data_IF_361221111296
#
_entry.id   IF_361221111296
#
_cell.length_a   1.000
_cell.length_b   1.000
_cell.length_c   1.000
_cell.angle_alpha   90.00
_cell.angle_beta   90.00
_cell.angle_gamma   90.00
#
_symmetry.space_group_name_H-M   'P 1'
#
loop_
_entity.id
_entity.type
_entity.pdbx_description
1 polymer ?
#
# COMPACT_ATOMS: atom_id res chain seq x y z
N UNK A 1 -26.47 -49.88 -0.19
CA UNK A 1 -26.18 -47.88 -0.71
C UNK A 1 -25.48 -47.03 0.40
N UNK A 2 -24.48 -46.77 -0.28
CA UNK A 2 -23.09 -46.12 -0.10
C UNK A 2 -23.70 -44.83 0.17
N UNK A 3 -24.17 -44.10 1.42
CA UNK A 3 -24.41 -42.73 1.68
C UNK A 3 -22.68 -41.70 1.39
N UNK A 4 -22.42 -41.26 0.59
CA UNK A 4 -21.45 -40.72 0.58
C UNK A 4 -21.36 -39.41 1.11
N UNK A 5 -20.80 -39.57 2.39
CA UNK A 5 -21.08 -38.05 2.81
C UNK A 5 -19.91 -37.01 2.35
N UNK A 6 -20.48 -36.14 1.64
CA UNK A 6 -19.19 -35.19 1.11
C UNK A 6 -18.84 -34.10 2.03
N UNK A 7 -17.25 -34.43 2.68
CA UNK A 7 -17.26 -33.72 3.32
C UNK A 7 -16.61 -32.48 2.45
N UNK A 8 -17.50 -31.18 2.42
CA UNK A 8 -16.92 -30.16 2.12
C UNK A 8 -16.02 -29.41 2.97
N UNK A 9 -15.14 -29.61 2.46
CA UNK A 9 -13.61 -29.04 3.14
C UNK A 9 -14.24 -27.62 2.96
N UNK A 10 -14.61 -26.91 3.78
CA UNK A 10 -14.45 -25.25 3.79
C UNK A 10 -13.27 -24.59 4.17
N UNK A 11 -12.35 -24.70 2.86
CA UNK A 11 -10.91 -24.05 3.06
C UNK A 11 -11.32 -22.41 3.13
N UNK A 12 -11.29 -21.68 4.66
CA UNK A 12 -11.34 -20.73 4.73
C UNK A 12 -10.91 -19.80 3.52
N UNK A 13 -11.58 -19.00 3.01
CA UNK A 13 -11.48 -18.35 1.82
C UNK A 13 -10.64 -16.38 2.70
N UNK A 14 -9.45 -17.40 3.33
CA UNK A 14 -8.78 -16.20 3.84
C UNK A 14 -7.68 -15.18 2.88
N UNK A 15 -7.92 -14.28 2.94
CA UNK A 15 -6.28 -13.27 2.07
C UNK A 15 -4.65 -13.71 1.80
N UNK A 16 -4.32 -14.35 1.41
CA UNK A 16 -2.92 -14.47 1.49
C UNK A 16 -1.78 -13.83 2.00
N UNK A 17 -2.38 -12.47 1.46
CA UNK A 17 -1.50 -11.39 2.34
C UNK A 17 -1.21 -11.30 3.94
N UNK A 18 -2.57 -11.95 4.30
CA UNK A 18 -2.80 -12.06 5.44
C UNK A 18 -2.24 -12.98 6.33
N UNK A 19 -2.05 -14.31 5.73
CA UNK A 19 -1.38 -15.35 6.11
C UNK A 19 -0.17 -15.37 6.80
N UNK A 20 -0.07 -15.38 7.92
CA UNK A 20 1.54 -15.18 8.54
C UNK A 20 1.82 -16.59 9.10
N UNK A 21 1.30 -17.49 8.52
CA UNK A 21 2.23 -18.98 8.60
C UNK A 21 2.57 -19.10 6.98
N UNK A 22 2.22 -18.55 6.49
CA UNK A 22 2.90 -18.52 4.69
C UNK A 22 4.02 -18.14 4.38
N UNK A 23 3.81 -16.64 4.73
CA UNK A 23 5.12 -15.67 4.94
C UNK A 23 6.33 -16.37 5.78
N UNK A 24 6.15 -16.79 6.90
CA UNK A 24 7.19 -17.22 7.99
C UNK A 24 8.02 -18.09 7.59
N UNK A 25 8.34 -18.70 7.18
CA UNK A 25 9.26 -19.24 6.50
C UNK A 25 10.09 -18.99 5.56
N UNK A 26 9.43 -17.56 4.62
CA UNK A 26 10.16 -16.89 3.82
C UNK A 26 10.86 -15.80 4.53
N UNK A 27 9.99 -15.28 5.43
CA UNK A 27 10.93 -14.37 5.87
C UNK A 27 12.13 -14.51 7.15
N UNK A 28 12.09 -15.60 7.89
CA UNK A 28 13.54 -16.23 8.24
C UNK A 28 14.30 -16.07 7.17
N UNK A 29 14.34 -16.80 5.82
CA UNK A 29 15.51 -16.75 4.86
C UNK A 29 15.41 -15.52 4.55
N UNK A 30 14.75 -14.58 4.27
CA UNK A 30 15.53 -13.30 3.86
C UNK A 30 16.20 -12.48 5.21
N UNK A 31 15.94 -12.49 6.34
CA UNK A 31 16.12 -12.42 7.62
C UNK A 31 17.67 -12.80 7.80
N UNK A 32 17.93 -14.31 7.37
CA UNK A 32 19.10 -14.73 7.31
C UNK A 32 20.10 -14.63 6.17
N UNK A 33 19.85 -13.68 5.58
CA UNK A 33 20.17 -13.46 3.47
C UNK A 33 20.88 -14.45 2.59
N UNK A 34 19.47 -15.23 3.16
CA UNK A 34 19.38 -16.79 2.17
C UNK A 34 18.59 -16.63 0.85
N UNK A 35 18.78 -15.27 0.45
CA UNK A 35 17.81 -14.15 -0.53
C UNK A 35 17.19 -15.76 -1.75
N UNK A 36 18.50 -16.58 -2.35
CA UNK A 36 18.19 -17.65 -3.08
C UNK A 36 16.72 -18.52 -2.62
N UNK A 37 16.89 -19.00 -1.22
CA UNK A 37 15.80 -19.55 -0.85
C UNK A 37 14.42 -18.76 -0.51
N UNK A 38 14.80 -17.86 -0.03
CA UNK A 38 13.25 -16.80 -0.25
C UNK A 38 12.58 -16.88 -1.96
N UNK A 39 13.69 -17.07 -2.80
CA UNK A 39 12.73 -16.66 -4.22
C UNK A 39 13.00 -18.13 -4.62
N UNK A 40 13.15 -19.39 -4.23
CA UNK A 40 12.59 -20.72 -4.42
C UNK A 40 11.13 -21.30 -3.42
N UNK A 41 11.11 -20.38 -2.50
CA UNK A 41 10.12 -21.00 -1.60
C UNK A 41 9.07 -20.20 -2.10
N UNK A 42 8.94 -19.07 -2.89
CA UNK A 42 7.93 -18.46 -3.75
C UNK A 42 7.56 -18.76 -4.88
N UNK A 43 8.61 -18.82 -5.86
CA UNK A 43 8.47 -19.57 -7.15
C UNK A 43 7.93 -20.66 -6.89
N UNK A 44 8.19 -22.06 -5.78
CA UNK A 44 7.61 -23.02 -5.55
C UNK A 44 5.92 -23.08 -4.98
N UNK A 45 5.75 -21.92 -4.18
CA UNK A 45 4.26 -21.84 -3.66
C UNK A 45 3.58 -21.35 -4.54
N UNK A 46 3.83 -20.76 -5.91
CA UNK A 46 2.89 -20.62 -6.95
C UNK A 46 2.81 -21.64 -8.02
N UNK A 47 3.82 -22.24 -8.45
CA UNK A 47 3.76 -23.68 -8.83
C UNK A 47 2.91 -24.82 -8.00
N UNK A 48 2.41 -24.59 -6.90
CA UNK A 48 1.65 -25.41 -6.16
C UNK A 48 0.66 -24.82 -5.62
N UNK A 49 -0.26 -23.83 -6.57
CA UNK A 49 -0.96 -22.67 -6.66
C UNK A 49 -1.37 -22.36 -5.39
N UNK A 50 -0.53 -22.04 -4.63
CA UNK A 50 -0.81 -21.00 -3.23
C UNK A 50 -1.31 -19.87 -3.33
N UNK A 51 -0.36 -19.52 -4.57
CA UNK A 51 -0.81 -18.04 -5.23
C UNK A 51 -1.77 -18.48 -5.99
N UNK A 52 -2.90 -17.66 -5.82
CA UNK A 52 -4.15 -18.27 -7.00
C UNK A 52 -4.02 -16.84 -8.15
N UNK A 53 -4.79 -16.83 -8.75
CA UNK A 53 -5.18 -15.91 -9.90
C UNK A 53 -5.60 -14.41 -9.14
N UNK A 54 -6.38 -14.60 -8.20
CA UNK A 54 -6.88 -13.34 -7.61
C UNK A 54 -5.22 -12.87 -6.69
N UNK A 55 -4.37 -13.85 -6.88
CA UNK A 55 -3.59 -13.25 -5.87
C UNK A 55 -1.90 -12.74 -6.65
N UNK A 56 -2.26 -12.63 -7.98
CA UNK A 56 -1.45 -12.56 -8.47
C UNK A 56 -0.83 -10.77 -8.64
N UNK A 57 -1.04 -10.26 -8.08
CA UNK A 57 -0.42 -8.76 -7.78
C UNK A 57 1.00 -9.17 -6.92
N UNK A 58 -0.08 -9.74 -5.44
CA UNK A 58 0.80 -10.02 -4.31
C UNK A 58 2.26 -11.13 -4.76
N UNK A 59 1.80 -11.88 -5.45
CA UNK A 59 2.57 -12.89 -5.95
C UNK A 59 3.95 -11.74 -6.41
N UNK A 60 3.41 -11.14 -7.67
CA UNK A 60 4.40 -10.37 -8.45
C UNK A 60 5.22 -9.41 -8.02
N UNK A 61 4.47 -8.73 -6.71
CA UNK A 61 5.55 -8.24 -5.64
C UNK A 61 6.45 -8.95 -4.60
N UNK A 62 5.95 -10.14 -4.20
CA UNK A 62 6.84 -10.89 -3.58
C UNK A 62 7.75 -11.29 -4.16
N UNK A 63 8.10 -11.87 -5.53
CA UNK A 63 9.09 -12.14 -6.37
C UNK A 63 9.50 -11.40 -6.92
N UNK A 64 9.45 -10.13 -7.24
CA UNK A 64 10.28 -9.00 -7.76
C UNK A 64 11.12 -8.63 -6.23
N UNK A 65 10.82 -8.52 -5.36
CA UNK A 65 11.23 -7.97 -4.15
C UNK A 65 11.99 -9.33 -3.46
N UNK A 66 11.87 -10.48 -3.88
CA UNK A 66 12.83 -11.80 -3.52
C UNK A 66 14.11 -11.69 -4.56
N UNK A 67 13.49 -11.36 -5.94
CA UNK A 67 14.54 -11.25 -6.35
C UNK A 67 15.60 -10.16 -6.85
N UNK A 68 14.95 -9.14 -6.26
CA UNK A 68 15.98 -7.63 -5.98
C UNK A 68 17.27 -8.41 -4.53
N UNK A 69 16.62 -9.01 -3.42
CA UNK A 69 17.58 -9.15 -2.30
C UNK A 69 18.69 -10.34 -3.07
N UNK A 70 17.96 -10.79 -3.94
CA UNK A 70 18.59 -12.06 -4.57
C UNK A 70 20.13 -11.51 -5.48
N UNK A 71 19.57 -10.38 -5.83
CA UNK A 71 20.80 -9.41 -6.77
C UNK A 71 20.17 -10.39 -8.50
N UNK A 72 19.03 -10.44 -8.80
CA UNK A 72 18.75 -11.03 -9.94
C UNK A 72 17.82 -10.10 -10.36
N UNK A 73 18.27 -8.71 -10.68
CA UNK A 73 17.88 -7.74 -10.64
C UNK A 73 17.13 -7.30 -12.75
N UNK A 74 16.82 -8.54 -13.34
CA UNK A 74 16.03 -8.69 -14.75
C UNK A 74 15.08 -9.15 -14.51
N UNK A 75 14.90 -10.45 -13.50
CA UNK A 75 13.64 -10.81 -13.03
C UNK A 75 13.18 -10.04 -12.02
N UNK A 76 13.81 -9.27 -10.99
CA UNK A 76 13.24 -8.43 -10.32
C UNK A 76 12.26 -7.61 -10.73
N UNK A 77 12.82 -7.12 -12.09
CA UNK A 77 12.29 -5.85 -12.73
C UNK A 77 11.17 -6.78 -13.86
N UNK A 78 11.10 -7.62 -14.67
CA UNK A 78 10.38 -8.27 -15.07
C UNK A 78 9.17 -8.75 -14.05
N UNK A 79 9.60 -8.92 -12.69
CA UNK A 79 8.56 -9.12 -11.55
C UNK A 79 7.44 -8.08 -11.54
N UNK A 80 8.23 -6.87 -10.86
CA UNK A 80 7.66 -5.68 -10.61
C UNK A 80 6.77 -5.19 -11.92
N UNK A 81 7.48 -5.04 -13.18
CA UNK A 81 6.41 -4.44 -13.88
C UNK A 81 5.17 -5.09 -14.32
N UNK A 82 5.27 -6.66 -14.16
CA UNK A 82 4.29 -7.27 -14.19
C UNK A 82 2.89 -6.73 -13.07
N UNK A 83 3.91 -6.87 -11.23
CA UNK A 83 3.02 -6.24 -10.65
C UNK A 83 2.47 -5.23 -10.60
N UNK A 84 3.15 -4.05 -11.87
CA UNK A 84 2.13 -2.78 -11.96
C UNK A 84 1.27 -2.80 -12.76
N UNK A 85 1.08 -3.89 -13.87
CA UNK A 85 -0.28 -4.31 -14.75
C UNK A 85 -1.21 -4.56 -13.97
N UNK A 86 -0.58 -5.85 -13.11
CA UNK A 86 -1.74 -6.23 -12.27
C UNK A 86 -2.44 -5.29 -11.79
N UNK A 87 -1.94 -4.68 -11.25
CA UNK A 87 -2.30 -3.26 -10.33
C UNK A 87 -3.42 -2.68 -11.18
N UNK A 88 -3.22 -1.85 -12.52
CA UNK A 88 -3.64 -1.24 -12.97
C UNK A 88 -4.98 -2.26 -13.87
N UNK A 89 -5.03 -3.40 -14.11
CA UNK A 89 -6.12 -4.00 -14.44
C UNK A 89 -6.69 -4.44 -13.40
N UNK A 90 -6.60 -4.60 -12.19
CA UNK A 90 -7.50 -5.19 -11.00
C UNK A 90 -8.20 -3.97 -10.26
N UNK A 91 -7.37 -2.77 -10.68
CA UNK A 91 -8.21 -1.63 -9.59
C UNK A 91 -9.36 -0.97 -11.48
N UNK A 92 -8.62 -1.18 -12.40
CA UNK A 92 -9.86 -0.90 -13.62
C UNK A 92 -11.22 -1.72 -13.61
N UNK A 93 -10.77 -3.47 -12.96
CA UNK A 93 -11.96 -3.62 -13.19
C UNK A 93 -12.64 -3.54 -12.03
N UNK A 94 -12.13 -3.19 -10.59
CA UNK A 94 -12.60 -2.77 -9.77
C UNK A 94 -13.73 -1.78 -9.52
N UNK A 95 -13.12 -0.92 -10.24
CA UNK A 95 -14.38 0.31 -10.55
C UNK A 95 -15.33 -0.11 -11.55
N UNK A 96 -15.07 -0.69 -13.00
CA UNK A 96 -15.83 -1.26 -13.60
C UNK A 96 -17.14 -1.87 -12.47
N UNK A 97 -16.60 -2.72 -11.69
CA UNK A 97 -17.64 -3.24 -11.03
C UNK A 97 -18.22 -3.05 -10.35
N UNK A 98 -17.79 -1.73 -9.49
CA UNK A 98 -18.35 -1.26 -8.60
C UNK A 98 -19.94 -0.17 -9.29
N UNK A 99 -19.50 0.28 -10.82
CA UNK A 99 -20.51 1.01 -11.32
C UNK A 99 -21.85 -0.05 -11.76
N UNK A 100 -21.54 -1.57 -11.85
CA UNK A 100 -22.21 -2.76 -11.64
C UNK A 100 -23.00 -2.66 -10.51
N UNK A 101 -22.72 -2.34 -9.31
CA UNK A 101 -23.54 -2.68 -8.34
C UNK A 101 -22.70 -2.29 -7.01
N UNK A 102 -23.25 -1.79 -5.82
CA UNK A 102 -21.72 -1.11 -4.62
C UNK A 102 -22.16 -2.59 -3.56
N UNK A 103 -23.18 -3.65 -4.28
CA UNK A 103 -23.19 -4.73 -3.31
C UNK A 103 -22.73 -5.87 -3.33
N UNK A 104 -21.66 -5.78 -4.62
CA UNK A 104 -20.87 -6.70 -4.32
C UNK A 104 -19.52 -7.23 -3.56
N UNK A 105 -18.95 -8.60 -3.38
CA UNK A 105 -18.30 -8.85 -2.19
C UNK A 105 -17.08 -8.43 -2.51
N UNK A 106 -16.03 -7.77 -1.81
CA UNK A 106 -15.05 -7.53 -1.50
C UNK A 106 -13.76 -8.55 -1.82
N UNK A 107 -14.30 -9.82 -0.56
CA UNK A 107 -13.76 -10.85 -0.56
C UNK A 107 -13.76 -11.81 -2.01
N UNK A 108 -14.20 -11.23 -3.05
CA UNK A 108 -14.48 -11.49 -4.81
C UNK A 108 -13.44 -10.44 -5.81
N UNK A 109 -13.10 -8.83 -4.58
CA UNK A 109 -12.19 -8.21 -5.46
C UNK A 109 -11.19 -9.05 -5.02
N UNK A 110 -10.05 -8.82 -6.10
CA UNK A 110 -8.70 -9.27 -6.16
C UNK A 110 -7.99 -7.98 -5.96
N UNK A 111 -7.05 -8.48 -5.38
CA UNK A 111 -6.35 -7.58 -4.16
C UNK A 111 -4.96 -6.91 -5.48
N UNK A 112 -5.60 -5.51 -5.55
CA UNK A 112 -5.06 -4.65 -6.52
C UNK A 112 -3.64 -3.91 -6.38
N UNK A 113 -3.53 -4.15 -5.21
CA UNK A 113 -2.09 -3.17 -4.78
C UNK A 113 -2.49 -1.98 -4.09
N UNK A 114 -1.63 -1.86 -2.48
CA UNK A 114 -1.87 0.17 -2.59
C UNK A 114 -1.15 0.71 -3.30
N UNK A 115 -1.38 2.34 -3.23
CA UNK A 115 -0.63 3.35 -4.11
C UNK A 115 0.74 3.19 -3.95
N UNK A 116 0.91 3.00 -2.47
CA UNK A 116 2.70 3.17 -2.00
C UNK A 116 3.73 1.68 -2.68
N UNK A 117 2.57 0.61 -2.44
CA UNK A 117 3.09 -0.73 -2.89
C UNK A 117 3.54 -0.91 -4.18
N UNK A 118 2.59 0.59 -5.07
CA UNK A 118 2.59 0.24 -6.21
C UNK A 118 4.01 1.26 -7.00
N UNK A 119 3.86 2.46 -6.33
CA UNK A 119 5.31 3.53 -6.07
C UNK A 119 6.81 2.51 -5.95
N UNK A 120 6.33 2.68 -5.08
CA UNK A 120 8.04 1.47 -4.64
C UNK A 120 7.85 0.18 -6.02
N UNK A 121 7.13 -0.31 -6.54
CA UNK A 121 8.08 -1.30 -7.62
C UNK A 121 8.83 -0.13 -8.25
N UNK A 122 8.34 0.75 -8.87
CA UNK A 122 9.34 1.52 -10.24
C UNK A 122 10.91 2.01 -9.08
N UNK A 123 10.68 2.40 -7.62
CA UNK A 123 12.03 2.63 -6.66
C UNK A 123 13.05 1.43 -6.17
N UNK A 124 12.17 0.28 -6.65
CA UNK A 124 13.25 -1.37 -6.24
C UNK A 124 13.29 -1.44 -7.91
N UNK A 125 13.05 -1.37 -9.17
CA UNK A 125 13.25 -1.23 -10.07
C UNK A 125 14.42 -0.23 -10.45
N UNK A 126 14.39 1.40 -10.39
CA UNK A 126 15.50 2.06 -10.33
C UNK A 126 16.48 1.72 -9.58
N UNK A 127 16.56 1.05 -7.91
CA UNK A 127 17.96 0.77 -7.52
C UNK A 127 18.11 -0.64 -7.98
N UNK A 128 17.03 -1.59 -9.22
CA UNK A 128 18.03 -2.76 -9.64
C UNK A 128 18.71 -2.03 -11.06
N UNK A 129 18.27 -1.17 -11.64
CA UNK A 129 18.93 -0.51 -13.20
C UNK A 129 20.39 0.40 -11.95
N UNK A 130 20.35 1.14 -11.62
CA UNK A 130 21.49 1.53 -10.62
C UNK A 130 22.44 0.89 -10.54
N UNK A 131 21.96 -0.57 -9.68
CA UNK A 131 23.30 -1.68 -9.42
C UNK A 131 24.09 -2.24 -10.79
N UNK A 132 23.17 -2.12 -12.10
CA UNK A 132 24.05 -2.32 -12.91
C UNK A 132 24.16 -1.29 -13.95
N UNK A 133 24.92 -0.11 -13.16
CA UNK A 133 24.98 1.05 -14.19
C UNK A 133 24.16 1.43 -15.19
N UNK A 134 23.07 1.14 -14.85
CA UNK A 134 21.98 1.53 -16.61
C UNK A 134 20.99 3.04 -15.54
N UNK A 135 21.81 4.21 -16.01
CA UNK A 135 20.96 5.17 -15.23
C UNK A 135 19.50 5.93 -15.90
N UNK A 136 19.84 5.21 -17.70
CA UNK A 136 18.91 5.72 -18.23
C UNK A 136 17.14 5.18 -18.13
N UNK A 137 17.28 4.21 -17.93
CA UNK A 137 16.16 3.10 -17.00
C UNK A 137 15.82 3.62 -16.12
N UNK A 138 16.79 3.81 -15.25
CA UNK A 138 16.48 4.14 -13.31
C UNK A 138 15.48 5.73 -13.37
N UNK A 139 16.09 6.13 -14.36
CA UNK A 139 15.83 7.68 -14.24
C UNK A 139 13.85 7.66 -14.49
N UNK A 140 14.14 6.82 -15.72
CA UNK A 140 12.94 6.50 -16.42
C UNK A 140 11.87 5.99 -14.97
N UNK A 141 12.13 5.32 -14.11
CA UNK A 141 11.42 4.49 -12.78
C UNK A 141 11.28 5.33 -11.93
N UNK A 142 12.12 6.17 -11.86
CA UNK A 142 12.07 7.75 -11.32
C UNK A 142 11.16 8.22 -11.13
N UNK A 143 10.86 8.86 -12.71
CA UNK A 143 10.27 9.26 -13.09
C UNK A 143 8.68 9.26 -13.05
N UNK A 144 8.39 7.80 -13.26
CA UNK A 144 7.36 6.88 -13.37
C UNK A 144 6.45 7.28 -12.07
N UNK A 145 7.58 6.89 -11.24
CA UNK A 145 6.93 6.47 -9.72
C UNK A 145 6.29 8.50 -9.16
N UNK A 146 6.93 9.41 -9.56
CA UNK A 146 6.90 10.67 -9.16
C UNK A 146 5.49 10.67 -10.15
N UNK A 147 5.32 10.20 -11.22
CA UNK A 147 4.00 10.42 -12.14
C UNK A 147 2.81 10.24 -11.41
N UNK A 148 3.26 8.68 -10.79
CA UNK A 148 2.02 7.60 -10.54
C UNK A 148 1.29 8.74 -9.27
N UNK A 149 1.89 9.70 -8.42
CA UNK A 149 1.69 10.38 -7.47
C UNK A 149 0.56 11.28 -7.77
N UNK A 150 1.34 12.50 -9.29
CA UNK A 150 0.30 13.52 -9.63
C UNK A 150 -0.78 13.03 -10.15
N UNK A 151 -1.02 11.68 -10.57
CA UNK A 151 -2.13 11.12 -11.14
C UNK A 151 -2.92 10.61 -10.08
N UNK A 152 -2.70 10.14 -8.68
CA UNK A 152 -3.80 9.52 -7.97
C UNK A 152 -5.07 10.41 -7.81
N UNK A 153 -4.93 11.79 -7.74
CA UNK A 153 -5.55 12.50 -7.53
C UNK A 153 -7.27 12.54 -8.97
N UNK A 154 -6.75 12.14 -9.94
CA UNK A 154 -7.46 11.86 -11.64
C UNK A 154 -8.06 10.68 -11.10
N UNK A 155 -7.03 9.58 -10.51
CA UNK A 155 -7.71 7.93 -10.36
C UNK A 155 -8.56 8.19 -9.35
N UNK A 156 -8.63 8.76 -8.39
CA UNK A 156 -9.65 8.86 -7.09
C UNK A 156 -10.96 9.34 -7.53
N UNK A 157 -10.78 10.39 -8.48
CA UNK A 157 -11.37 11.02 -9.20
C UNK A 157 -12.68 10.19 -9.75
N UNK A 158 -11.60 9.41 -10.91
CA UNK A 158 -12.73 8.77 -11.88
C UNK A 158 -13.35 7.33 -11.47
N UNK A 159 -12.62 6.76 -10.01
CA UNK A 159 -13.29 5.77 -9.16
C UNK A 159 -14.51 6.80 -8.69
N UNK A 160 -14.62 7.76 -8.25
CA UNK A 160 -15.55 8.71 -7.49
C UNK A 160 -16.89 8.49 -8.53
N UNK A 161 -16.60 9.37 -9.19
CA UNK A 161 -17.44 9.42 -10.33
C UNK A 161 -18.11 8.35 -10.84
N UNK A 162 -17.34 7.03 -11.39
CA UNK A 162 -17.84 5.77 -11.64
C UNK A 162 -18.73 4.86 -10.29
N UNK A 163 -18.37 5.45 -9.13
CA UNK A 163 -19.00 4.98 -8.00
C UNK A 163 -20.70 5.90 -8.14
N UNK A 164 -20.93 7.41 -8.47
CA UNK A 164 -21.83 8.25 -8.26
C UNK A 164 -22.85 7.95 -9.60
N UNK A 165 -22.30 7.30 -10.80
CA UNK A 165 -22.69 6.76 -11.58
C UNK A 165 -24.00 5.29 -11.45
N UNK A 166 -23.14 4.31 -10.60
CA UNK A 166 -23.82 3.31 -10.25
C UNK A 166 -24.63 3.63 -9.32
N UNK A 167 -24.86 4.51 -8.22
CA UNK A 167 -26.28 5.05 -7.15
C UNK A 167 -27.13 5.15 -7.86
N UNK A 168 -26.98 6.01 -8.79
CA UNK A 168 -28.04 6.68 -9.44
C UNK A 168 -29.06 5.81 -10.67
N UNK A 169 -28.11 5.05 -11.38
CA UNK A 169 -28.80 3.42 -11.78
C UNK A 169 -29.43 2.54 -10.61
N UNK A 170 -29.40 2.40 -8.91
CA UNK A 170 -29.85 1.48 -8.33
C UNK A 170 -30.88 2.16 -7.43
N UNK A 171 -32.23 2.29 -8.10
CA UNK A 171 -33.73 3.33 -7.36
C UNK A 171 -33.89 2.33 -6.10
N UNK A 172 -33.01 1.71 -5.35
CA UNK A 172 -33.21 1.41 -3.79
C UNK A 172 -31.91 1.63 -3.39
N UNK A 173 -32.32 2.89 -2.45
CA UNK A 173 -31.41 3.16 -0.96
C UNK A 173 -29.96 4.38 -1.11
N UNK A 174 -30.46 5.27 -0.40
CA UNK A 174 -29.90 6.42 -0.43
C UNK A 174 -28.74 7.23 -1.22
N UNK A 175 -28.86 8.31 -1.29
CA UNK A 175 -28.11 9.65 -2.36
C UNK A 175 -27.31 9.60 -1.13
N UNK A 176 -25.89 9.22 -1.91
CA UNK A 176 -24.59 9.32 -1.08
C UNK A 176 -23.92 10.10 -2.31
N UNK A 177 -23.69 11.14 -2.43
CA UNK A 177 -22.35 11.92 -3.19
C UNK A 177 -21.25 11.78 -2.39
N UNK A 178 -20.48 11.24 -2.88
CA UNK A 178 -19.17 10.71 -2.70
C UNK A 178 -18.56 11.42 -3.58
N UNK A 179 -17.35 12.56 -2.82
CA UNK A 179 -16.15 12.98 -3.71
C UNK A 179 -15.05 12.47 -2.96
N UNK A 180 -14.39 12.63 -4.14
CA UNK A 180 -12.95 12.15 -3.34
C UNK A 180 -12.22 12.99 -2.75
N UNK A 181 -11.00 12.72 -1.32
CA UNK A 181 -9.99 13.56 -0.82
C UNK A 181 -9.11 14.06 -1.64
N UNK A 182 -8.68 15.15 -1.44
CA UNK A 182 -7.40 15.87 -1.92
C UNK A 182 -6.18 14.98 -1.74
N UNK A 183 -5.55 14.20 -2.54
CA UNK A 183 -4.63 13.57 -2.57
C UNK A 183 -3.44 15.21 -2.29
N UNK A 184 -2.72 14.45 -0.94
CA UNK A 184 -1.92 15.27 -0.44
C UNK A 184 -0.14 14.98 -0.51
N UNK A 185 0.09 13.88 -1.16
CA UNK A 185 1.34 13.38 -1.24
C UNK A 185 1.57 13.40 -2.80
N UNK A 186 2.77 14.07 -3.21
CA UNK A 186 2.58 14.62 -4.45
C UNK A 186 4.50 14.53 -5.03
N UNK A 187 5.31 14.62 -4.10
CA UNK A 187 6.61 14.42 -4.18
C UNK A 187 7.30 13.13 -3.40
N UNK A 188 8.25 12.39 -3.94
CA UNK A 188 8.54 11.40 -3.34
C UNK A 188 9.85 11.28 -2.87
N UNK A 189 10.15 11.78 -1.61
CA UNK A 189 11.67 12.46 -1.05
C UNK A 189 12.63 11.39 -1.48
N UNK A 190 12.44 10.06 -1.76
CA UNK A 190 13.56 8.96 -1.83
C UNK A 190 13.41 8.81 -3.70
N UNK A 191 12.62 9.16 -4.56
CA UNK A 191 12.53 9.51 -5.91
C UNK A 191 13.50 10.16 -6.27
N UNK A 192 13.38 11.64 -5.72
CA UNK A 192 14.20 12.67 -5.64
C UNK A 192 15.58 12.42 -5.28
N UNK A 193 15.76 12.19 -4.32
CA UNK A 193 17.17 11.66 -3.98
C UNK A 193 18.06 10.54 -5.07
N UNK A 194 17.31 9.84 -5.06
CA UNK A 194 17.44 9.09 -6.50
C UNK A 194 18.33 9.16 -7.80
N UNK A 195 17.23 10.44 -8.18
CA UNK A 195 17.06 11.27 -9.56
C UNK A 195 18.44 11.65 -9.20
N UNK A 196 18.51 12.87 -8.12
CA UNK A 196 19.88 13.72 -7.55
C UNK A 196 20.81 12.68 -7.81
N UNK A 197 21.13 11.88 -7.30
CA UNK A 197 22.44 11.10 -7.14
C UNK A 197 22.80 10.51 -8.58
N UNK A 198 21.91 10.02 -9.01
CA UNK A 198 22.00 9.60 -10.69
C UNK A 198 22.36 10.74 -11.06
N UNK A 199 22.00 12.28 -11.35
CA UNK A 199 22.56 13.32 -12.22
C UNK A 199 23.88 13.84 -11.75
N UNK A 200 24.21 13.28 -10.12
CA UNK A 200 25.71 13.82 -9.34
C UNK A 200 26.37 13.06 -10.13
N UNK A 201 26.34 11.69 -10.10
CA UNK A 201 27.04 10.50 -10.70
C UNK A 201 27.37 10.74 -11.84
N UNK A 202 26.34 11.42 -13.19
CA UNK A 202 26.90 11.76 -14.82
C UNK A 202 27.96 13.10 -14.89
N UNK A 203 28.05 13.86 -13.45
CA UNK A 203 28.28 14.91 -13.66
C UNK A 203 27.32 15.84 -14.26
N UNK A 204 26.47 15.65 -14.20
CA UNK A 204 25.21 16.84 -14.36
C UNK A 204 24.44 17.38 -13.31
N UNK A 205 25.91 18.50 -12.59
CA UNK A 205 25.31 18.87 -11.38
C UNK A 205 24.43 20.21 -11.62
N UNK A 206 24.04 20.67 -12.85
CA UNK A 206 22.98 21.63 -12.95
C UNK A 206 21.38 20.67 -12.95
N UNK A 207 21.64 19.50 -13.29
CA UNK A 207 20.54 18.89 -13.00
C UNK A 207 20.48 18.16 -11.83
N UNK A 208 20.99 18.14 -11.36
CA UNK A 208 21.00 17.68 -10.21
C UNK A 208 20.46 18.60 -8.30
N UNK A 209 20.83 19.68 -9.02
CA UNK A 209 20.33 21.11 -8.23
C UNK A 209 18.89 21.08 -7.95
N UNK A 210 18.46 20.57 -9.20
CA UNK A 210 17.09 20.79 -9.22
C UNK A 210 15.97 19.81 -8.56
N UNK A 211 16.70 18.55 -8.52
CA UNK A 211 15.98 17.35 -7.68
C UNK A 211 16.49 17.41 -6.52
N UNK A 212 17.31 18.34 -5.78
CA UNK A 212 17.83 18.20 -4.67
C UNK A 212 17.15 19.57 -4.06
N UNK A 213 16.57 20.29 -4.87
CA UNK A 213 15.51 21.38 -4.27
C UNK A 213 13.99 21.17 -4.50
N UNK A 214 13.80 20.20 -5.04
CA UNK A 214 12.47 19.36 -5.30
C UNK A 214 12.55 18.06 -3.80
N UNK A 215 13.43 17.46 -3.59
CA UNK A 215 13.90 16.62 -2.28
C UNK A 215 13.57 17.69 -1.11
N UNK A 216 14.24 19.34 -1.12
CA UNK A 216 13.70 20.41 -0.08
C UNK A 216 12.62 20.51 0.35
N UNK A 217 12.09 20.53 -0.46
CA UNK A 217 10.47 21.04 -1.41
C UNK A 217 9.82 20.01 -0.65
N UNK A 218 9.88 18.76 -0.96
CA UNK A 218 8.92 17.59 -0.22
C UNK A 218 9.11 17.45 1.18
N UNK A 219 10.14 18.03 2.05
CA UNK A 219 10.43 18.15 3.55
C UNK A 219 9.49 19.54 3.87
N UNK A 220 9.36 20.68 3.50
CA UNK A 220 8.66 21.84 3.43
C UNK A 220 7.29 21.39 3.47
N UNK A 221 6.69 21.21 2.00
CA UNK A 221 5.44 20.74 1.69
C UNK A 221 4.54 19.81 2.12
N UNK A 222 5.42 19.00 2.43
CA UNK A 222 4.69 17.56 3.20
C UNK A 222 5.10 16.95 4.38
N UNK A 223 4.91 18.29 5.19
CA UNK A 223 5.62 17.66 6.69
C UNK A 223 4.79 16.96 7.49
N UNK A 224 3.73 16.26 7.43
CA UNK A 224 2.55 15.13 7.62
C UNK A 224 3.25 13.63 7.53
N UNK A 225 3.67 14.29 5.75
CA UNK A 225 4.84 12.56 5.30
C UNK A 225 6.05 12.56 6.19
N UNK A 226 6.87 13.79 5.78
CA UNK A 226 8.11 13.72 6.18
C UNK A 226 8.24 15.12 7.51
N UNK A 227 7.62 14.13 8.95
CA UNK A 227 7.78 15.19 10.38
C UNK A 227 8.84 15.11 11.16
N UNK A 228 10.03 14.53 10.44
CA UNK A 228 11.55 14.73 10.65
C UNK A 228 12.30 15.85 9.81
N UNK A 229 13.23 16.07 10.49
CA UNK A 229 14.42 16.80 9.76
C UNK A 229 15.42 16.43 8.59
N UNK A 230 15.19 17.15 7.80
CA UNK A 230 15.89 16.46 5.87
C UNK A 230 17.47 16.54 6.31
N UNK A 231 18.09 15.04 6.09
CA UNK A 231 19.23 14.17 6.35
C UNK A 231 20.26 15.41 5.75
N UNK A 232 21.36 15.44 6.05
CA UNK A 232 22.44 16.32 5.43
C UNK A 232 22.51 15.47 4.34
N UNK A 233 22.59 16.24 3.22
CA UNK A 233 22.40 15.47 1.36
C UNK A 233 23.24 16.43 0.70
N UNK A 234 24.36 15.82 0.30
CA UNK A 234 25.42 16.78 -0.81
C UNK A 234 24.79 15.70 -1.68
N UNK A 235 25.22 16.78 -2.82
CA UNK A 235 25.00 16.27 -4.44
C UNK A 235 26.23 16.98 -4.95
N UNK A 236 26.82 18.12 -4.57
CA UNK A 236 28.49 18.30 -5.09
C UNK A 236 29.57 18.03 -3.93
N UNK A 237 30.55 17.48 -4.50
CA UNK A 237 31.79 17.24 -3.21
C UNK A 237 32.32 18.86 -2.98
N UNK A 238 32.83 19.15 -1.89
CA UNK A 238 33.68 20.17 -1.78
C UNK A 238 34.40 20.66 -2.52
N UNK A 239 35.28 19.68 -2.83
CA UNK A 239 36.59 20.07 -4.08
C UNK A 239 36.85 18.86 -4.91
N UNK A 240 37.64 19.06 -5.88
CA UNK A 240 38.08 18.21 -6.62
C UNK A 240 38.47 17.06 -5.91
N UNK A 241 38.98 16.98 -4.81
CA UNK A 241 39.73 15.93 -4.25
C UNK A 241 38.61 14.96 -3.34
N UNK A 242 37.61 15.51 -3.23
CA UNK A 242 36.82 14.89 -2.26
C UNK A 242 35.77 14.12 -2.87
N UNK A 243 35.18 12.80 -2.67
CA UNK A 243 34.49 12.11 -3.50
C UNK A 243 33.36 11.53 -2.62
N UNK A 244 32.31 11.62 -3.26
CA UNK A 244 30.86 11.73 -2.03
C UNK A 244 30.51 9.81 -2.68
N UNK A 245 30.49 8.98 -1.35
CA UNK A 245 29.95 7.61 -1.11
C UNK A 245 28.43 7.84 -0.87
N UNK A 246 27.46 7.26 -1.61
CA UNK A 246 26.31 7.19 -1.27
C UNK A 246 25.56 5.87 -0.74
N UNK A 247 25.33 6.01 0.26
CA UNK A 247 24.71 4.59 1.17
C UNK A 247 23.22 4.92 1.47
N UNK A 248 22.63 3.54 0.96
CA UNK A 248 21.26 3.62 1.00
C UNK A 248 20.86 2.56 1.75
N UNK A 249 20.19 2.30 3.14
CA UNK A 249 19.56 1.20 3.47
C UNK A 249 18.04 0.71 3.81
N UNK A 250 17.99 0.08 3.08
CA UNK A 250 16.21 -0.44 3.28
C UNK A 250 15.77 -1.02 4.69
N UNK A 251 15.30 -0.68 5.65
CA UNK A 251 15.54 -1.43 6.76
C UNK A 251 14.17 -1.47 7.32
N UNK A 252 13.30 -2.17 8.38
CA UNK A 252 12.31 -2.33 8.75
C UNK A 252 11.53 -3.08 7.82
N UNK A 253 10.21 -3.46 7.97
CA UNK A 253 9.22 -4.15 7.50
C UNK A 253 8.04 -3.47 7.01
N UNK A 254 7.77 -3.48 5.73
CA UNK A 254 6.13 -2.28 5.28
C UNK A 254 5.16 -2.57 6.61
N UNK A 255 4.30 -1.39 6.42
CA UNK A 255 2.92 -1.44 7.24
C UNK A 255 2.07 -2.53 6.54
N UNK A 256 1.24 -2.96 7.61
CA UNK A 256 -0.02 -4.08 7.07
C UNK A 256 -1.09 -3.72 7.29
N UNK A 257 -1.94 -3.83 6.70
CA UNK A 257 -3.27 -3.46 6.05
C UNK A 257 -4.01 -4.60 7.54
N UNK A 258 -4.93 -4.10 8.23
CA UNK A 258 -5.09 -4.94 9.19
C UNK A 258 -6.89 -4.47 9.47
N UNK A 259 -7.79 -5.63 9.96
CA UNK A 259 -9.22 -5.46 10.18
C UNK A 259 -9.25 -4.65 11.40
N UNK A 260 -10.02 -3.37 11.48
CA UNK A 260 -10.55 -2.82 12.89
C UNK A 260 -12.04 -3.34 12.76
N UNK A 261 -12.45 -3.71 13.71
CA UNK A 261 -13.86 -4.69 14.05
C UNK A 261 -14.72 -3.52 14.89
N UNK A 262 -15.65 -3.31 14.04
CA UNK A 262 -16.54 -1.86 14.80
C UNK A 262 -18.12 -2.85 14.87
N UNK A 263 -19.02 -2.05 15.43
CA UNK A 263 -20.36 -2.51 15.35
C UNK A 263 -20.99 -1.30 15.15
N UNK A 264 -22.14 -1.07 14.48
CA UNK A 264 -23.15 -0.11 14.06
C UNK A 264 -24.47 -0.26 15.11
N UNK A 265 -25.16 0.38 15.75
CA UNK A 265 -26.08 0.53 16.45
C UNK A 265 -26.86 1.61 16.15
N UNK A 266 -28.34 1.33 15.50
CA UNK A 266 -29.12 2.77 15.99
C UNK A 266 -30.08 2.46 17.07
N UNK A 267 -30.67 3.91 17.33
CA UNK A 267 -31.65 3.83 18.60
C UNK A 267 -32.88 4.61 17.92
N UNK A 268 -34.05 4.11 17.47
CA UNK A 268 -34.94 5.15 16.81
C UNK A 268 -35.50 6.40 17.63
N UNK A 269 -35.67 5.78 18.73
CA UNK A 269 -36.23 7.06 20.02
C UNK A 269 -35.25 8.10 19.83
N UNK A 270 -33.85 7.84 19.91
CA UNK A 270 -33.24 9.30 19.78
C UNK A 270 -32.78 9.38 18.48
N UNK A 271 -33.01 9.18 17.25
CA UNK A 271 -32.67 9.78 16.02
C UNK A 271 -31.30 9.28 16.29
N UNK A 272 -30.61 8.06 16.55
CA UNK A 272 -29.03 8.48 16.43
C UNK A 272 -28.49 6.92 15.59
N UNK A 273 -27.03 7.34 15.30
CA UNK A 273 -26.47 5.74 14.59
C UNK A 273 -25.13 6.22 15.55
N UNK A 274 -24.78 5.57 15.97
CA UNK A 274 -23.48 4.86 16.69
C UNK A 274 -22.85 3.56 16.10
N UNK A 275 -21.36 4.21 16.18
CA UNK A 275 -20.39 3.35 15.78
C UNK A 275 -19.39 2.88 16.86
N UNK A 276 -19.64 1.39 17.55
CA UNK A 276 -18.77 1.01 18.54
C UNK A 276 -17.40 0.24 18.03
N UNK A 277 -16.54 0.42 19.03
CA UNK A 277 -15.62 -0.39 19.09
C UNK A 277 -15.69 -1.91 19.37
N UNK A 278 -15.68 -3.03 18.71
CA UNK A 278 -15.70 -4.28 19.01
C UNK A 278 -14.70 -4.93 19.56
N UNK A 279 -13.41 -4.45 19.68
CA UNK A 279 -12.09 -5.27 20.33
C UNK A 279 -12.28 -5.18 21.96
N UNK A 280 -11.96 -6.77 22.28
CA UNK A 280 -11.73 -6.49 23.88
C UNK A 280 -11.18 -5.11 24.93
N UNK A 281 -9.84 -4.73 23.98
CA UNK A 281 -9.26 -3.72 25.06
C UNK A 281 -10.01 -1.89 24.90
N UNK A 282 -10.54 -1.95 24.10
CA UNK A 282 -11.91 -0.53 23.48
C UNK A 282 -13.48 -1.09 23.65
N UNK A 283 -13.78 -2.34 24.26
CA UNK A 283 -15.15 -2.61 24.06
C UNK A 283 -16.10 -1.83 24.50
N UNK A 284 -17.09 -1.70 23.53
CA UNK A 284 -18.39 -1.23 23.57
C UNK A 284 -17.88 0.56 23.92
N UNK A 285 -16.42 0.96 23.62
CA UNK A 285 -16.07 2.54 23.31
C UNK A 285 -16.48 2.87 22.01
N UNK A 286 -17.34 4.34 21.91
CA UNK A 286 -17.54 4.82 20.58
C UNK A 286 -16.21 5.26 19.80
N UNK A 287 -16.75 4.70 18.41
CA UNK A 287 -15.69 5.02 17.89
C UNK A 287 -16.27 6.86 17.05
N UNK A 288 -17.30 6.52 17.18
CA UNK A 288 -18.34 7.93 16.92
C UNK A 288 -19.73 7.93 16.54
N UNK A 289 -20.70 8.71 16.23
CA UNK A 289 -22.05 8.77 16.17
C UNK A 289 -22.39 9.85 15.08
N UNK A 290 -23.76 9.79 14.30
CA UNK A 290 -24.40 10.71 13.67
C UNK A 290 -25.70 10.44 14.39
N UNK A 291 -26.37 11.45 14.97
CA UNK A 291 -27.22 12.06 14.58
C UNK A 291 -28.27 12.44 13.87
N UNK A 292 -28.75 11.42 13.11
CA UNK A 292 -29.76 11.46 12.30
C UNK A 292 -31.39 10.21 12.29
N UNK A 293 -32.50 10.34 11.79
CA UNK A 293 -33.77 9.70 11.91
C UNK A 293 -33.65 9.03 11.47
N UNK A 294 -33.98 7.58 12.13
CA UNK A 294 -33.61 6.51 12.07
C UNK A 294 -35.12 5.48 12.44
N UNK A 295 -35.82 4.76 11.66
CA UNK A 295 -37.10 4.11 11.67
C UNK A 295 -37.06 3.26 12.55
N UNK A 296 -36.00 2.42 12.46
CA UNK A 296 -35.95 0.74 13.55
C UNK A 296 -34.28 0.75 14.37
N UNK A 297 -34.46 -0.02 14.92
CA UNK A 297 -33.11 -0.01 16.00
C UNK A 297 -32.44 -1.38 15.15
N UNK A 298 -31.14 -1.06 14.47
CA UNK A 298 -30.43 -1.85 14.29
C UNK A 298 -29.08 -2.09 15.28
N UNK A 299 -28.83 -3.58 14.90
CA UNK A 299 -27.40 -3.85 15.28
C UNK A 299 -26.73 -4.45 14.52
N UNK A 300 -25.79 -4.59 14.07
CA UNK A 300 -24.71 -5.48 13.12
C UNK A 300 -23.28 -5.19 13.15
N UNK A 301 -22.48 -6.13 12.96
CA UNK A 301 -20.47 -5.73 13.10
C UNK A 301 -20.45 -5.74 11.72
N UNK A 302 -19.61 -4.81 11.81
CA UNK A 302 -18.69 -4.63 10.44
C UNK A 302 -17.03 -4.30 10.55
N UNK A 303 -16.49 -4.80 9.06
CA UNK A 303 -14.70 -4.38 9.82
C UNK A 303 -14.13 -3.43 8.34
N UNK A 304 -13.63 -2.44 9.01
CA UNK A 304 -12.94 -1.59 7.91
C UNK A 304 -11.97 -1.74 8.08
N UNK A 305 -10.57 -1.78 6.75
CA UNK A 305 -9.27 -1.67 6.82
C UNK A 305 -8.31 -0.48 7.52
N UNK A 306 -7.38 -0.97 8.24
CA UNK A 306 -6.49 0.36 8.48
C UNK A 306 -5.37 -0.28 8.57
N UNK A 307 -4.15 0.90 8.23
CA UNK A 307 -2.49 0.94 8.07
C UNK A 307 -2.09 0.78 9.35
N UNK A 308 -1.43 -0.33 9.68
CA UNK A 308 -0.78 -0.67 11.08
C UNK A 308 0.66 -0.80 10.60
N UNK A 309 1.31 0.45 10.92
CA UNK A 309 2.67 0.42 11.08
C UNK A 309 3.75 -0.47 11.72
N UNK A 310 4.93 -1.37 11.29
CA UNK A 310 5.64 -2.33 12.27
C UNK A 310 6.88 -1.61 12.48
N UNK A 311 6.71 -1.58 13.73
CA UNK A 311 8.77 -0.97 14.13
C UNK A 311 9.48 -2.12 13.43
N UNK A 312 10.62 -1.22 13.53
CA UNK A 312 12.04 -2.14 13.12
C UNK A 312 12.44 -2.88 14.28
N UNK A 313 13.03 -3.73 13.95
CA UNK A 313 14.31 -4.09 14.91
C UNK A 313 15.67 -3.45 15.22
N UNK A 314 15.84 -2.69 13.79
CA UNK A 314 16.69 -1.92 13.45
C UNK A 314 16.89 -0.50 13.81
N UNK A 315 17.78 -0.22 15.18
CA UNK A 315 17.82 1.24 15.79
C UNK A 315 18.61 2.22 14.99
N UNK A 316 19.92 1.54 14.37
CA UNK A 316 20.67 2.79 14.18
C UNK A 316 21.28 1.77 12.69
N UNK A 317 21.89 2.26 11.73
CA UNK A 317 22.78 1.59 10.41
C UNK A 317 24.20 2.22 10.64
N UNK A 318 25.54 1.79 10.71
CA UNK A 318 26.55 2.86 11.11
C UNK A 318 27.15 1.85 9.63
N UNK A 319 27.84 3.53 9.34
CA UNK A 319 29.33 3.05 8.22
C UNK A 319 30.28 2.79 8.67
N UNK A 320 31.14 1.93 8.36
CA UNK A 320 32.99 1.82 8.46
C UNK A 320 33.37 1.52 7.09
N UNK A 321 34.34 2.12 6.64
CA UNK A 321 35.56 1.98 5.37
C UNK A 321 36.87 1.76 6.17
N UNK A 322 37.91 0.29 5.99
CA UNK A 322 39.03 0.39 6.84
C UNK A 322 38.83 0.00 7.88
N UNK A 323 37.69 -0.05 8.72
CA UNK A 323 37.47 -0.06 10.04
C UNK A 323 37.28 1.91 10.77
N UNK A 324 38.13 2.20 9.59
CA UNK A 324 37.35 4.01 10.23
C UNK A 324 35.76 4.40 10.23
N UNK A 325 35.37 4.66 11.06
CA UNK A 325 33.59 5.32 11.65
C UNK A 325 33.82 6.07 10.43
N UNK A 326 32.69 6.33 9.13
CA UNK A 326 32.02 6.80 7.98
C UNK A 326 31.15 7.77 8.55
N UNK A 327 29.84 7.21 9.52
CA UNK A 327 28.89 8.05 9.78
C UNK A 327 27.56 7.16 9.82
N UNK A 328 26.45 7.92 10.36
CA UNK A 328 25.27 7.10 10.94
C UNK A 328 24.34 7.48 9.69
N UNK A 329 23.33 6.39 9.15
CA UNK A 329 22.56 6.76 8.10
C UNK A 329 21.51 7.40 8.44
N UNK A 330 21.15 8.56 8.01
CA UNK A 330 19.82 9.34 8.76
C UNK A 330 18.98 9.03 8.23
N UNK A 331 17.36 8.75 8.28
CA UNK A 331 16.41 8.36 8.03
C UNK A 331 15.48 9.61 6.75
N UNK A 332 15.68 9.33 5.15
CA UNK A 332 15.50 9.54 4.60
C UNK A 332 13.38 9.78 3.72
N UNK A 333 13.47 8.41 4.48
CA UNK A 333 11.94 8.21 3.91
C UNK A 333 11.31 7.28 5.07
N UNK A 334 9.79 7.76 6.00
CA UNK A 334 9.20 6.80 6.40
C UNK A 334 7.64 6.11 5.24
N UNK A 335 8.25 4.42 5.03
CA UNK A 335 7.24 4.08 4.54
C UNK A 335 5.89 4.11 5.02
N UNK A 336 5.81 3.65 6.21
CA UNK A 336 4.93 3.44 7.29
C UNK A 336 3.71 5.02 6.87
N UNK A 337 4.92 6.16 6.86
CA UNK A 337 3.86 7.25 6.98
C UNK A 337 3.39 7.58 5.25
N UNK A 338 4.08 7.48 4.08
CA UNK A 338 3.58 7.19 2.90
C UNK A 338 2.53 6.22 2.91
N UNK A 339 2.53 4.95 3.69
CA UNK A 339 1.28 4.54 3.19
C UNK A 339 -0.21 4.67 3.98
N UNK A 340 -0.01 4.98 5.27
CA UNK A 340 -0.92 5.69 5.88
C UNK A 340 -1.47 6.74 4.66
N UNK A 341 -0.71 7.94 4.25
CA UNK A 341 -0.90 9.30 3.58
C UNK A 341 -1.83 8.85 2.49
N UNK A 342 -1.22 8.17 1.64
CA UNK A 342 -1.71 7.12 0.37
C UNK A 342 -3.28 6.77 1.10
N UNK A 343 -3.21 5.73 1.57
CA UNK A 343 -4.31 5.12 2.73
C UNK A 343 -5.73 6.08 2.42
N UNK A 344 -5.39 7.37 3.46
CA UNK A 344 -6.53 8.07 3.47
C UNK A 344 -7.03 8.68 2.50
N UNK A 345 -6.47 9.05 1.31
CA UNK A 345 -6.59 9.70 0.33
C UNK A 345 -7.82 8.95 -0.59
N UNK A 346 -8.14 7.56 -0.15
CA UNK A 346 -9.07 6.44 -0.66
C UNK A 346 -9.87 6.10 0.89
N UNK A 347 -9.70 6.45 2.05
CA UNK A 347 -9.79 5.66 2.79
C UNK A 347 -11.64 6.07 3.21
N UNK A 348 -12.20 7.47 2.90
CA UNK A 348 -13.46 7.60 2.73
C UNK A 348 -14.50 6.56 1.93
N UNK A 349 -13.69 6.39 0.38
CA UNK A 349 -14.19 5.53 -0.26
C UNK A 349 -14.63 3.84 -0.06
N UNK A 350 -13.85 3.57 0.87
CA UNK A 350 -13.64 2.31 1.07
C UNK A 350 -14.49 1.99 2.16
N UNK A 351 -14.68 3.15 3.63
CA UNK A 351 -15.29 3.04 4.67
C UNK A 351 -16.95 3.31 3.57
N UNK A 352 -17.39 3.96 3.21
CA UNK A 352 -18.48 4.19 2.53
C UNK A 352 -18.95 2.86 1.99
N UNK A 353 -18.14 2.17 1.23
CA UNK A 353 -18.68 1.03 0.58
C UNK A 353 -18.80 0.11 1.80
N UNK A 354 -18.11 -0.26 2.60
CA UNK A 354 -18.03 -0.68 4.10
C UNK A 354 -19.14 -0.82 4.46
N UNK A 355 -19.85 0.49 4.92
CA UNK A 355 -20.83 0.60 5.67
C UNK A 355 -22.23 0.43 5.16
N UNK A 356 -22.13 0.89 3.47
CA UNK A 356 -23.16 0.40 2.81
C UNK A 356 -23.70 -0.76 2.97
N UNK A 357 -22.59 -1.58 2.59
CA UNK A 357 -23.12 -3.23 2.69
C UNK A 357 -23.30 -3.36 3.73
N UNK A 358 -22.70 -3.35 5.07
CA UNK A 358 -22.83 -3.68 5.63
C UNK A 358 -24.53 -3.11 6.32
N UNK A 359 -24.85 -2.32 6.18
CA UNK A 359 -26.43 -1.72 6.37
C UNK A 359 -27.50 -2.47 5.38
N UNK A 360 -27.36 -2.62 3.94
CA UNK A 360 -27.86 -3.43 2.95
C UNK A 360 -27.59 -4.96 3.51
N UNK A 361 -27.18 -5.63 3.72
CA UNK A 361 -27.15 -7.20 4.82
C UNK A 361 -27.62 -6.73 6.10
N UNK A 362 -27.69 -5.64 6.46
CA UNK A 362 -28.51 -5.77 8.20
C UNK A 362 -29.92 -5.60 8.15
N UNK A 363 -30.23 -4.89 7.31
CA UNK A 363 -31.81 -4.79 6.91
C UNK A 363 -32.20 -5.91 5.76
N UNK A 364 -31.19 -6.94 5.44
CA UNK A 364 -32.04 -8.07 4.33
C UNK A 364 -32.40 -9.05 5.33
N UNK A 365 -31.16 -9.14 6.25
CA UNK A 365 -30.92 -10.28 7.77
C UNK A 365 -32.41 -9.74 8.55
N UNK A 366 -32.81 -8.72 8.90
CA UNK A 366 -34.22 -8.16 9.73
C UNK A 366 -35.28 -8.88 8.86
N UNK A 367 -35.78 -8.52 7.34
CA UNK A 367 -36.81 -8.78 6.76
C UNK A 367 -36.74 -9.98 6.83
N UNK A 368 -35.65 -10.97 6.49
CA UNK A 368 -35.97 -12.66 6.68
C UNK A 368 -35.83 -13.04 8.00
N UNK A 369 -36.17 -12.32 9.21
CA UNK A 369 -36.66 -12.95 10.13
C UNK A 369 -38.16 -12.34 10.28
#
# INVERSE_FOLDING_TARGET
MVLLLSFLLLTGCGSLITNKKFYEPITVELQNGNYKAAVSQIEAARAKKKYQNKDRFVYFIDAGLAYHYASDFEKSNQKLTKAENAADELFTKSITRAAASLLLNDNVLEYSGEDYEILYTNLFMALNYIAVNNYDDAFVETKRANEKLNLLEQKYRKASDGYNQGIEDDTAAVEINYKAEKVRFNNDSFARYLSMRMYAAEGKYDDAVIDYNLLKRAFIEQPHIYDFDMPDIKYLPENKDNTILSVVGLAGLSPVKEALNLRLRTDKDLDLVQILYTDPKRQDSEYGHLALPVSEDYYFKFSIPQIVSRSSLINRIVVYANSEYLGELQLLEDVGAVANETFEAKKSLIYLRTVARAVFKGLAAHKAK
#
